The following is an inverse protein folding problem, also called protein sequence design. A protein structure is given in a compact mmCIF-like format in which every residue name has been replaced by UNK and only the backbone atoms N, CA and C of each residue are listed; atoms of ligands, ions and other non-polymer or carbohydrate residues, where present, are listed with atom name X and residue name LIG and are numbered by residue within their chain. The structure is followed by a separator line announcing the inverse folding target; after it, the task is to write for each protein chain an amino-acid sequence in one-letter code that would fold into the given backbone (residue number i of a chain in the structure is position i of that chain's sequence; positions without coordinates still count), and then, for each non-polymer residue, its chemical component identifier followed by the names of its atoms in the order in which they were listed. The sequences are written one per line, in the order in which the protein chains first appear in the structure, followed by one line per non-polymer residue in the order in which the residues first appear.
data_IF_401247390977
#
_entry.id   IF_401247390977
#
_cell.length_a   1.000
_cell.length_b   1.000
_cell.length_c   1.000
_cell.angle_alpha   90.00
_cell.angle_beta   90.00
_cell.angle_gamma   90.00
#
_symmetry.space_group_name_H-M   'P 1'
#
loop_
_entity.id
_entity.type
_entity.pdbx_description
1 polymer ?
#
# COMPACT_ATOMS: atom_id res chain seq x y z
N UNK A 1 7.48 -23.09 -11.64
CA UNK A 1 7.33 -21.77 -11.01
C UNK A 1 8.04 -22.32 -9.89
N UNK A 2 8.62 -21.20 -9.59
CA UNK A 2 9.34 -21.38 -8.15
C UNK A 2 8.28 -20.89 -7.05
N UNK A 3 7.64 -22.20 -6.18
CA UNK A 3 6.79 -21.49 -5.42
C UNK A 3 7.23 -20.29 -4.44
N UNK A 4 6.66 -19.10 -4.57
CA UNK A 4 6.64 -17.59 -4.00
C UNK A 4 6.28 -18.01 -2.52
N UNK A 5 7.41 -17.74 -1.76
CA UNK A 5 7.58 -17.88 -0.05
C UNK A 5 6.42 -16.39 0.48
N UNK A 6 5.25 -16.20 0.35
CA UNK A 6 4.54 -15.09 0.44
C UNK A 6 4.77 -15.36 2.21
N UNK A 7 5.34 -15.84 3.25
CA UNK A 7 5.72 -15.46 5.09
C UNK A 7 7.12 -14.51 4.76
N UNK A 8 7.82 -15.02 3.46
CA UNK A 8 9.23 -14.48 3.49
C UNK A 8 8.83 -12.79 2.97
N UNK A 9 8.18 -12.68 2.13
CA UNK A 9 7.48 -11.77 1.37
C UNK A 9 7.16 -10.86 2.77
N UNK A 10 5.92 -11.24 3.21
CA UNK A 10 5.11 -10.77 4.41
C UNK A 10 6.51 -9.71 5.68
N UNK A 11 7.24 -10.67 5.99
CA UNK A 11 9.04 -10.61 6.91
C UNK A 11 9.39 -9.64 6.56
N UNK A 12 9.56 -9.84 5.26
CA UNK A 12 10.83 -8.53 4.55
C UNK A 12 10.00 -7.13 4.76
N UNK A 13 8.70 -6.90 4.06
CA UNK A 13 7.88 -5.86 4.19
C UNK A 13 7.51 -4.99 5.50
N UNK A 14 7.14 -6.03 6.62
CA UNK A 14 7.13 -5.87 7.92
C UNK A 14 8.28 -5.26 8.56
N UNK A 15 9.46 -6.06 8.22
CA UNK A 15 10.98 -5.22 8.50
C UNK A 15 11.51 -3.40 8.12
N UNK A 16 10.57 -3.82 6.66
CA UNK A 16 11.12 -2.18 5.80
C UNK A 16 9.84 -1.60 5.88
N UNK A 17 8.92 -1.70 6.37
CA UNK A 17 7.72 -0.66 6.56
C UNK A 17 7.30 -0.56 8.09
N UNK A 18 7.16 0.56 8.36
CA UNK A 18 5.89 1.03 9.50
C UNK A 18 4.92 1.63 9.53
N UNK A 19 3.56 1.19 9.93
CA UNK A 19 2.48 2.04 9.48
C UNK A 19 2.04 2.35 11.16
N UNK A 20 1.57 3.71 11.28
CA UNK A 20 1.41 4.54 12.90
C UNK A 20 0.10 4.68 12.34
N UNK A 21 -0.91 5.25 13.22
CA UNK A 21 -1.81 5.76 13.59
C UNK A 21 -1.97 6.80 14.43
N UNK A 22 -2.75 8.18 13.98
CA UNK A 22 -3.07 8.74 15.30
C UNK A 22 -4.94 9.16 14.71
N UNK A 23 -5.28 8.37 15.85
CA UNK A 23 -7.19 8.63 15.68
C UNK A 23 -7.28 10.23 16.56
N UNK A 24 -6.52 10.60 16.83
CA UNK A 24 -6.81 12.33 17.75
C UNK A 24 -6.95 12.96 16.14
N UNK A 25 -6.00 12.89 15.37
CA UNK A 25 -5.88 13.85 14.19
C UNK A 25 -5.62 13.20 13.01
N UNK A 26 -6.68 11.91 12.83
CA UNK A 26 -6.74 11.24 11.72
C UNK A 26 -5.44 11.00 10.39
N UNK A 27 -4.28 10.59 11.45
CA UNK A 27 -3.48 10.92 10.79
C UNK A 27 -3.17 8.97 10.56
N UNK A 28 -2.00 8.94 9.28
CA UNK A 28 -1.71 7.33 9.13
C UNK A 28 -0.28 7.73 8.69
N UNK A 29 0.59 7.82 9.35
CA UNK A 29 2.25 7.90 8.85
C UNK A 29 2.84 6.12 8.59
N UNK A 30 2.85 6.21 7.14
CA UNK A 30 3.91 5.27 6.81
C UNK A 30 5.87 5.39 6.77
N UNK A 31 6.28 4.70 7.74
CA UNK A 31 7.79 5.32 7.34
C UNK A 31 8.30 4.01 7.14
N UNK A 32 9.03 4.02 5.84
CA UNK A 32 10.26 2.95 5.42
C UNK A 32 11.54 2.97 5.85
N UNK A 33 11.62 1.83 6.51
CA UNK A 33 12.83 2.11 7.91
C UNK A 33 14.06 1.39 6.90
N UNK A 34 14.31 0.77 6.17
CA UNK A 34 15.03 -0.30 5.56
C UNK A 34 16.02 0.79 4.47
N UNK A 35 17.11 0.75 5.13
CA UNK A 35 18.19 1.79 3.82
C UNK A 35 18.28 1.80 2.44
N UNK A 36 17.65 0.42 2.02
CA UNK A 36 18.28 0.12 0.62
C UNK A 36 17.17 -0.41 -0.15
N UNK A 37 16.09 1.32 0.37
CA UNK A 37 15.19 1.29 -0.81
C UNK A 37 15.19 2.05 -2.34
N UNK A 38 16.97 2.39 -2.13
CA UNK A 38 17.43 2.47 -3.69
C UNK A 38 17.39 1.30 -5.10
N UNK A 39 17.65 -0.10 -4.36
CA UNK A 39 17.26 -0.90 -5.44
C UNK A 39 15.72 -1.63 -5.72
N UNK A 40 14.78 -0.81 -4.83
CA UNK A 40 13.55 -1.39 -4.84
C UNK A 40 12.61 -0.47 -5.58
N UNK A 41 12.57 -0.93 -6.87
CA UNK A 41 11.85 0.36 -7.80
C UNK A 41 9.87 0.24 -7.43
N UNK A 42 9.55 -1.09 -6.82
CA UNK A 42 8.39 -0.69 -6.23
C UNK A 42 7.85 -0.23 -4.99
N UNK A 43 8.85 0.61 -4.31
CA UNK A 43 8.49 1.64 -3.12
C UNK A 43 9.07 2.98 -4.18
N UNK A 44 10.11 2.63 -4.47
CA UNK A 44 10.12 4.53 -5.41
C UNK A 44 9.06 4.64 -5.86
N UNK A 45 8.61 3.43 -6.64
CA UNK A 45 7.32 3.70 -7.06
C UNK A 45 5.56 3.96 -6.70
N UNK A 46 5.96 3.74 -4.86
CA UNK A 46 5.08 4.53 -4.26
C UNK A 46 5.46 5.97 -3.72
N UNK A 47 6.40 6.30 -3.79
CA UNK A 47 6.71 7.51 -3.57
C UNK A 47 6.33 8.65 -4.58
N UNK A 48 5.20 8.11 -5.79
CA UNK A 48 5.10 9.05 -6.41
C UNK A 48 4.12 10.22 -6.05
N UNK A 49 4.12 11.52 -7.20
CA UNK A 49 3.19 12.91 -6.71
C UNK A 49 2.04 12.32 -5.68
N UNK A 50 1.67 13.50 -4.83
CA UNK A 50 0.10 13.45 -3.97
C UNK A 50 -0.88 13.10 -4.83
N UNK A 51 -1.20 13.76 -6.23
CA UNK A 51 -2.37 13.29 -6.85
C UNK A 51 -2.51 11.71 -6.98
N UNK A 52 -1.30 11.25 -7.69
CA UNK A 52 -1.20 9.64 -7.65
C UNK A 52 -1.20 8.67 -6.89
N UNK A 53 -0.91 8.91 -5.45
CA UNK A 53 -1.51 8.21 -4.37
C UNK A 53 -3.00 8.86 -4.03
N UNK A 54 -2.97 9.47 -4.02
CA UNK A 54 -4.83 10.08 -3.89
C UNK A 54 -5.65 8.62 -4.76
N UNK A 55 -5.61 8.68 -5.75
CA UNK A 55 -5.97 8.14 -7.09
C UNK A 55 -5.48 6.66 -6.97
N UNK A 56 -4.70 6.26 -6.77
CA UNK A 56 -4.44 4.96 -6.32
C UNK A 56 -5.25 3.86 -5.07
N UNK A 57 -4.93 5.53 -4.08
CA UNK A 57 -6.79 4.84 -3.12
C UNK A 57 -7.43 4.61 -3.22
N UNK A 58 -8.19 5.63 -3.96
CA UNK A 58 -9.13 5.75 -4.52
C UNK A 58 -9.82 4.50 -5.11
N UNK A 59 -9.00 4.23 -6.19
CA UNK A 59 -9.17 3.04 -6.71
C UNK A 59 -9.55 1.56 -6.23
N UNK A 60 -8.24 1.50 -5.54
CA UNK A 60 -8.53 0.79 -4.12
C UNK A 60 -9.47 0.12 -3.41
N UNK A 61 -10.05 1.41 -2.55
CA UNK A 61 -11.07 1.02 -2.12
C UNK A 61 -12.45 1.36 -3.09
N UNK A 62 -12.40 1.19 -3.96
CA UNK A 62 -13.59 1.09 -5.17
C UNK A 62 -14.85 2.45 -4.85
N UNK A 63 -14.44 3.60 -4.55
CA UNK A 63 -14.74 4.60 -3.98
C UNK A 63 -15.09 5.61 -5.18
N UNK A 64 -16.95 5.92 -5.75
CA UNK A 64 -16.91 6.89 -6.63
C UNK A 64 -16.83 8.39 -6.43
N UNK A 65 -16.71 8.27 -5.19
CA UNK A 65 -16.26 9.53 -4.50
C UNK A 65 -14.32 10.16 -4.05
N UNK A 66 -14.03 11.03 -4.32
CA UNK A 66 -13.28 11.78 -3.76
C UNK A 66 -12.49 11.66 -2.78
N UNK A 67 -11.87 10.87 -1.67
CA UNK A 67 -11.05 11.31 -0.95
C UNK A 67 -10.75 12.42 -0.23
N UNK A 68 -11.26 13.02 0.54
CA UNK A 68 -10.61 14.06 1.14
C UNK A 68 -9.33 14.02 1.89
N UNK A 69 -8.30 13.68 1.04
CA UNK A 69 -6.80 13.27 2.13
C UNK A 69 -5.90 14.59 1.75
N UNK A 70 -5.15 14.90 2.59
CA UNK A 70 -3.81 15.34 2.47
C UNK A 70 -2.89 14.39 2.20
N UNK A 71 -1.73 14.69 1.77
CA UNK A 71 -0.80 13.90 1.59
C UNK A 71 0.34 14.68 1.86
N UNK A 72 1.44 14.56 2.94
CA UNK A 72 2.55 15.08 2.90
C UNK A 72 3.76 13.82 2.57
N UNK A 73 4.79 13.82 1.73
CA UNK A 73 5.71 12.73 1.37
C UNK A 73 7.33 13.50 2.03
N UNK A 74 7.62 13.82 2.97
CA UNK A 74 8.73 13.45 3.47
C UNK A 74 9.87 12.22 3.16
N UNK A 75 10.96 12.48 2.21
CA UNK A 75 11.85 11.96 1.44
C UNK A 75 13.05 12.07 2.21
N UNK A 76 13.62 12.71 2.94
CA UNK A 76 14.42 12.85 3.93
C UNK A 76 14.10 12.26 5.01
N UNK A 77 12.90 11.82 5.76
CA UNK A 77 12.64 10.67 6.67
C UNK A 77 12.03 9.39 6.20
N UNK A 78 12.38 9.50 4.62
CA UNK A 78 11.05 8.73 4.20
C UNK A 78 10.40 7.74 4.56
N UNK A 79 9.25 8.89 4.59
CA UNK A 79 7.71 8.72 5.41
C UNK A 79 6.30 9.50 4.33
N UNK A 80 5.90 8.97 4.68
CA UNK A 80 4.45 9.50 3.87
C UNK A 80 3.55 9.84 4.95
N UNK A 81 3.03 10.89 5.23
CA UNK A 81 1.83 10.78 5.94
C UNK A 81 0.82 11.60 5.37
N UNK A 82 -0.56 10.72 5.91
CA UNK A 82 -1.94 11.14 5.03
C UNK A 82 -2.95 11.59 6.26
N UNK A 83 -3.52 12.19 6.03
CA UNK A 83 -4.09 13.44 7.05
C UNK A 83 -5.60 13.15 5.93
N UNK A 84 -6.55 12.84 7.16
CA UNK A 84 -7.93 12.72 6.43
C UNK A 84 -9.27 13.56 7.14
N UNK A 85 -9.72 13.81 6.64
CA UNK A 85 -10.74 15.23 7.53
C UNK A 85 -12.29 13.68 7.88
N UNK A 86 -11.98 12.71 7.84
CA UNK A 86 -13.29 11.87 7.82
C UNK A 86 -12.50 10.40 8.90
N UNK A 87 -13.45 10.27 10.08
CA UNK A 87 -12.60 8.75 10.37
C UNK A 87 -13.60 7.99 10.08
N UNK A 88 -13.98 7.84 8.92
CA UNK A 88 -14.49 6.40 8.14
C UNK A 88 -13.72 6.48 7.00
N UNK A 89 -13.10 7.42 6.68
CA UNK A 89 -12.36 7.30 5.51
C UNK A 89 -11.00 6.39 6.24
N UNK A 90 -10.30 7.44 7.47
CA UNK A 90 -9.48 7.32 8.06
C UNK A 90 -9.00 5.49 8.52
N UNK A 91 -10.62 5.01 8.71
CA UNK A 91 -10.51 4.05 9.24
C UNK A 91 -10.23 3.07 7.90
N UNK A 92 -10.99 2.93 7.17
CA UNK A 92 -10.95 2.61 5.59
C UNK A 92 -9.59 2.42 5.22
N UNK A 93 -9.14 3.51 4.81
CA UNK A 93 -7.09 4.06 4.45
C UNK A 93 -6.56 2.88 5.07
N UNK A 94 -6.43 3.19 6.60
CA UNK A 94 -5.70 2.24 7.36
C UNK A 94 -5.92 0.59 7.41
N UNK A 95 -7.22 0.22 7.21
CA UNK A 95 -7.53 -0.98 7.07
C UNK A 95 -6.83 -1.62 5.94
N UNK A 96 -6.86 -0.87 4.81
CA UNK A 96 -6.67 -0.89 3.70
C UNK A 96 -5.15 -1.43 3.70
N UNK A 97 -3.99 -0.28 3.97
CA UNK A 97 -3.10 -0.18 3.87
C UNK A 97 -2.45 -1.41 4.91
N UNK A 98 -2.83 -1.68 6.33
CA UNK A 98 -2.62 -2.67 6.48
C UNK A 98 -2.64 -4.20 6.10
N UNK A 99 -4.10 -4.26 5.97
CA UNK A 99 -4.05 -5.36 4.88
C UNK A 99 -3.32 -5.55 3.90
N UNK A 100 -2.90 -4.77 2.93
CA UNK A 100 -2.26 -4.65 1.81
C UNK A 100 -0.11 -5.27 2.26
N UNK A 101 -0.08 -4.57 3.19
CA UNK A 101 1.54 -4.68 3.54
C UNK A 101 1.90 -6.10 5.03
N UNK A 102 0.38 -5.99 5.45
CA UNK A 102 1.17 -6.88 6.25
C UNK A 102 -0.26 -8.12 6.68
N UNK A 103 -1.24 -8.24 5.44
CA UNK A 103 -1.85 -9.32 5.43
C UNK A 103 -1.94 -9.69 4.08
N UNK A 104 -3.04 -10.79 3.71
CA UNK A 104 -3.12 -11.60 2.54
C UNK A 104 -3.16 -11.04 1.26
N UNK A 105 -3.82 -9.51 1.46
CA UNK A 105 -4.49 -8.33 0.26
C UNK A 105 -3.60 -8.93 -1.16
N UNK A 106 -2.34 -8.69 -0.48
CA UNK A 106 -0.82 -8.49 -1.92
C UNK A 106 -0.90 -9.99 -2.46
N UNK A 107 -0.92 -11.10 -1.99
CA UNK A 107 -1.20 -12.62 -2.15
C UNK A 107 -2.41 -12.80 -3.00
N UNK A 108 -3.33 -11.91 -2.45
CA UNK A 108 -4.91 -12.30 -3.59
C UNK A 108 -4.69 -11.76 -4.79
N UNK A 109 -4.16 -10.51 -4.79
CA UNK A 109 -4.22 -9.75 -5.93
C UNK A 109 -3.29 -10.41 -6.86
N UNK A 110 -1.65 -11.03 -6.25
CA UNK A 110 -1.25 -11.80 -6.78
C UNK A 110 -1.52 -13.48 -7.75
N UNK A 111 -2.00 -13.73 -7.03
CA UNK A 111 -3.03 -15.30 -7.14
C UNK A 111 -4.20 -14.47 -8.03
N UNK A 112 -5.07 -14.04 -8.12
CA UNK A 112 -5.89 -13.34 -9.12
C UNK A 112 -5.22 -12.90 -10.33
N UNK A 113 -4.23 -12.46 -10.38
CA UNK A 113 -3.60 -11.43 -11.69
C UNK A 113 -3.08 -13.45 -12.20
N UNK A 114 -2.17 -14.30 -11.30
CA UNK A 114 -1.89 -15.55 -11.93
C UNK A 114 -3.23 -16.67 -12.60
N UNK A 115 -4.19 -16.23 -12.01
CA UNK A 115 -5.29 -17.14 -12.07
C UNK A 115 -6.08 -16.65 -13.58
N UNK A 116 -5.72 -15.14 -13.55
CA UNK A 116 -6.33 -14.12 -14.93
C UNK A 116 -5.72 -15.01 -15.92
N UNK A 117 -4.45 -14.63 -15.74
CA UNK A 117 -3.19 -14.76 -16.56
C UNK A 117 -3.43 -16.59 -17.17
N UNK A 118 -3.71 -17.64 -15.91
CA UNK A 118 -3.30 -18.74 -16.09
C UNK A 118 -4.75 -19.26 -17.27
N UNK A 119 -5.91 -18.65 -16.68
CA UNK A 119 -7.21 -18.88 -18.17
C UNK A 119 -6.86 -18.08 -19.30
N UNK A 120 -5.89 -17.19 -19.20
CA UNK A 120 -5.87 -16.65 -20.56
C UNK A 120 -4.88 -17.85 -21.40
N UNK A 121 -3.57 -18.54 -20.93
CA UNK A 121 -3.13 -19.55 -21.37
C UNK A 121 -3.53 -20.96 -21.65
N UNK A 122 -4.53 -21.09 -21.03
CA UNK A 122 -5.59 -22.49 -20.94
C UNK A 122 -6.82 -21.81 -22.20
N UNK A 123 -6.86 -20.97 -22.96
CA UNK A 123 -7.77 -21.27 -24.16
C UNK A 123 -7.02 -21.58 -25.44
N UNK A 124 -6.70 -22.93 -25.30
CA UNK A 124 -6.42 -23.74 -26.46
C UNK A 124 -7.19 -25.38 -25.91
#
# INVERSE_FOLDING_TARGET
MEEIDWEDIKEKLSKALKLEKDVNTLTIKLTIIESNIKDNEMVGGMLKSEEEMKQSLQRFMGQEKPLDLEVDINQEEKSILLAMKSEEDFKKVYDLLNELFFGDYLKKMFEAMMGAFGNMFKSD
#
